data_IF_570464406647
#
_entry.id   IF_570464406647
#
_cell.length_a   1.000
_cell.length_b   1.000
_cell.length_c   1.000
_cell.angle_alpha   90.00
_cell.angle_beta   90.00
_cell.angle_gamma   90.00
#
_symmetry.space_group_name_H-M   'P 1'
#
loop_
_entity.id
_entity.type
_entity.pdbx_description
1 polymer ?
#
# COMPACT_ATOMS: atom_id res chain seq x y z
N UNK A 1 -25.04 16.34 9.33
CA UNK A 1 -23.75 16.11 9.10
C UNK A 1 -23.90 15.08 8.16
N UNK A 2 -22.76 15.34 7.07
CA UNK A 2 -23.29 14.52 5.91
C UNK A 2 -22.88 12.55 5.89
N UNK A 3 -23.73 11.95 4.97
CA UNK A 3 -23.18 10.56 4.89
C UNK A 3 -21.74 10.50 5.10
N UNK A 4 -21.35 10.95 4.64
CA UNK A 4 -19.39 10.87 4.13
C UNK A 4 -19.07 11.39 5.37
N UNK A 5 -19.51 12.42 6.41
CA UNK A 5 -18.66 12.54 7.42
C UNK A 5 -18.89 11.24 8.57
N UNK A 6 -20.16 10.67 8.19
CA UNK A 6 -20.02 9.41 8.89
C UNK A 6 -19.17 8.41 8.71
N UNK A 7 -19.50 8.18 7.41
CA UNK A 7 -18.34 7.12 7.02
C UNK A 7 -16.69 6.86 7.31
N UNK A 8 -15.87 8.43 7.07
CA UNK A 8 -14.89 8.78 7.36
C UNK A 8 -14.51 8.49 9.02
N UNK A 9 -15.73 8.72 9.82
CA UNK A 9 -15.42 8.09 11.04
C UNK A 9 -15.58 7.16 11.83
N UNK A 10 -16.21 6.30 11.09
CA UNK A 10 -16.29 4.82 11.62
C UNK A 10 -15.41 4.21 10.74
N UNK A 11 -14.64 4.54 9.72
CA UNK A 11 -13.55 3.54 9.05
C UNK A 11 -12.36 4.85 9.49
N UNK A 12 -12.02 4.61 10.63
CA UNK A 12 -10.32 5.30 10.84
C UNK A 12 -9.73 4.41 11.56
N UNK A 13 -8.30 4.68 12.26
CA UNK A 13 -7.73 4.55 13.27
C UNK A 13 -7.52 3.00 13.01
N UNK A 14 -7.39 1.96 14.26
CA UNK A 14 -7.11 1.01 14.61
C UNK A 14 -8.30 -0.06 13.71
N UNK A 15 -9.19 0.49 13.81
CA UNK A 15 -10.88 0.01 14.07
C UNK A 15 -10.95 -0.24 11.95
N UNK A 16 -10.10 0.15 11.66
CA UNK A 16 -9.72 0.26 9.69
C UNK A 16 -9.02 -1.52 9.42
N UNK A 17 -8.01 -1.44 10.39
CA UNK A 17 -7.23 -2.16 10.26
C UNK A 17 -8.29 -3.57 10.74
N UNK A 18 -8.70 -3.51 12.00
CA UNK A 18 -9.00 -4.92 11.70
C UNK A 18 -10.23 -5.37 11.60
N UNK A 19 -11.02 -4.40 10.45
CA UNK A 19 -12.20 -5.04 9.77
C UNK A 19 -11.93 -5.21 8.28
N UNK A 20 -10.63 -4.99 8.42
CA UNK A 20 -9.71 -5.07 7.09
C UNK A 20 -9.63 -6.62 7.19
N UNK A 21 -8.31 -6.90 8.21
CA UNK A 21 -7.77 -8.10 8.56
C UNK A 21 -9.12 -9.43 8.85
N UNK A 22 -9.88 -8.86 9.25
CA UNK A 22 -11.11 -10.01 9.86
C UNK A 22 -11.63 -10.20 8.52
N UNK A 23 -12.32 -9.41 8.02
CA UNK A 23 -12.84 -9.79 6.69
C UNK A 23 -11.91 -10.05 5.68
N UNK A 24 -10.45 -9.82 5.95
CA UNK A 24 -9.86 -10.85 4.72
C UNK A 24 -9.14 -12.17 5.02
N UNK A 25 -9.40 -12.28 6.47
CA UNK A 25 -9.17 -13.75 6.97
C UNK A 25 -10.92 -14.59 6.53
N UNK A 26 -11.58 -13.92 6.77
CA UNK A 26 -13.20 -14.65 6.70
C UNK A 26 -13.40 -15.10 5.55
N UNK A 27 -13.40 -14.34 4.68
CA UNK A 27 -12.87 -14.33 3.12
C UNK A 27 -11.63 -15.58 3.06
N UNK A 28 -10.73 -16.00 3.10
CA UNK A 28 -9.33 -16.61 3.45
C UNK A 28 -10.04 -17.82 3.68
N UNK A 29 -10.92 -18.19 4.85
CA UNK A 29 -11.19 -19.06 5.63
C UNK A 29 -12.56 -19.64 4.44
N UNK A 30 -13.47 -19.12 3.84
CA UNK A 30 -14.06 -19.41 3.29
C UNK A 30 -13.98 -20.11 1.65
N UNK A 31 -12.86 -19.67 1.32
CA UNK A 31 -12.32 -19.96 0.32
C UNK A 31 -11.46 -21.62 0.91
N UNK A 32 -11.10 -21.62 2.08
CA UNK A 32 -10.44 -22.96 1.77
C UNK A 32 -12.04 -23.83 2.16
N UNK A 33 -12.84 -23.44 2.47
CA UNK A 33 -14.09 -24.28 2.89
C UNK A 33 -14.53 -24.70 1.65
N UNK A 34 -14.95 -23.81 0.61
CA UNK A 34 -15.42 -23.96 -1.19
C UNK A 34 -14.45 -24.15 -1.99
N UNK A 35 -13.44 -23.92 -1.92
CA UNK A 35 -12.37 -24.68 -2.85
C UNK A 35 -11.31 -25.62 -2.07
N UNK A 36 -11.51 -27.01 -1.84
CA UNK A 36 -10.13 -27.55 -0.91
C UNK A 36 -9.12 -27.77 -1.56
N UNK A 37 -7.88 -27.75 -1.24
CA UNK A 37 -6.18 -27.63 -2.19
C UNK A 37 -5.89 -26.43 -2.86
N UNK A 38 -5.29 -27.17 -3.81
CA UNK A 38 -4.37 -25.65 -4.39
C UNK A 38 -5.45 -25.05 -4.82
N UNK A 39 -6.30 -25.02 -5.55
CA UNK A 39 -7.08 -24.43 -6.09
C UNK A 39 -7.85 -22.76 -4.96
N UNK A 40 -8.52 -23.26 -3.65
CA UNK A 40 -8.77 -22.64 -2.87
C UNK A 40 -7.26 -21.53 -2.16
N UNK A 41 -5.95 -22.35 -2.35
CA UNK A 41 -5.13 -21.20 -1.48
C UNK A 41 -4.34 -20.72 -2.92
N UNK A 42 -4.53 -20.88 -4.43
CA UNK A 42 -4.48 -19.77 -5.74
C UNK A 42 -5.33 -18.75 -5.51
N UNK A 43 -6.56 -19.06 -5.29
CA UNK A 43 -7.52 -17.97 -4.82
C UNK A 43 -7.15 -16.93 -3.73
N UNK A 44 -6.56 -17.62 -2.53
CA UNK A 44 -6.21 -16.49 -1.68
C UNK A 44 -4.83 -15.95 -1.83
N UNK A 45 -3.67 -16.72 -2.54
CA UNK A 45 -2.78 -15.91 -2.75
C UNK A 45 -3.25 -14.67 -4.07
N UNK A 46 -4.10 -14.66 -4.87
CA UNK A 46 -4.40 -13.83 -5.83
C UNK A 46 -5.44 -12.53 -4.80
N UNK A 47 -6.06 -12.60 -4.28
CA UNK A 47 -7.06 -12.02 -3.46
C UNK A 47 -6.29 -10.95 -2.35
N UNK A 48 -5.46 -11.85 -1.53
CA UNK A 48 -4.62 -10.99 -0.56
C UNK A 48 -3.07 -10.32 -1.47
N UNK A 49 -2.65 -10.49 -2.43
CA UNK A 49 -2.26 -9.85 -3.18
C UNK A 49 -2.79 -8.52 -3.75
N UNK A 50 -3.97 -8.60 -4.70
CA UNK A 50 -4.63 -7.01 -5.15
C UNK A 50 -5.27 -6.59 -3.89
N UNK A 51 -5.38 -7.00 -2.11
CA UNK A 51 -5.99 -6.40 -1.73
C UNK A 51 -4.51 -5.32 -1.03
N UNK A 52 -3.43 -6.16 -0.72
CA UNK A 52 -2.43 -5.72 -0.19
C UNK A 52 -1.78 -4.22 -1.00
N UNK A 53 -1.90 -4.42 -2.49
CA UNK A 53 -1.69 -3.64 -3.46
C UNK A 53 -2.39 -2.23 -3.24
N UNK A 54 -3.60 -2.95 -2.82
CA UNK A 54 -4.71 -1.18 -3.26
C UNK A 54 -4.36 -0.64 -1.73
N UNK A 55 -4.50 -1.31 -0.76
CA UNK A 55 -3.59 -0.46 0.68
C UNK A 55 -2.65 -0.02 0.59
N UNK A 56 -1.83 -0.48 -0.19
CA UNK A 56 -0.37 -0.22 -0.63
C UNK A 56 -0.11 1.24 -0.80
N UNK A 57 -0.79 1.35 -2.26
CA UNK A 57 -1.08 2.37 -3.26
C UNK A 57 -1.41 3.44 -2.45
N UNK A 58 -2.62 3.50 -1.72
CA UNK A 58 -3.58 4.09 -0.54
C UNK A 58 -2.34 4.97 0.38
N UNK A 59 -1.41 3.91 0.83
CA UNK A 59 -0.22 4.46 1.56
C UNK A 59 0.25 5.51 1.20
N UNK A 60 0.94 4.54 -0.07
CA UNK A 60 2.10 5.61 -0.77
C UNK A 60 1.63 6.85 -0.98
N UNK A 61 0.51 7.11 -1.75
CA UNK A 61 -0.35 7.95 -2.63
C UNK A 61 -0.71 9.13 -1.78
N UNK A 62 -0.49 8.57 -0.24
CA UNK A 62 -1.60 9.87 0.61
C UNK A 62 -1.35 11.26 0.66
N UNK A 63 0.16 11.63 0.65
CA UNK A 63 0.44 12.89 1.08
C UNK A 63 0.68 13.48 -0.45
N UNK A 64 0.73 12.76 -1.43
CA UNK A 64 0.60 13.33 -3.03
C UNK A 64 -0.98 13.97 -3.41
N UNK A 65 -1.44 13.35 -3.00
CA UNK A 65 -2.52 13.09 -3.25
C UNK A 65 -3.71 14.62 -2.37
N UNK A 66 -3.27 14.38 -1.02
CA UNK A 66 -3.39 15.42 -0.10
C UNK A 66 -2.71 16.66 -0.87
N UNK A 67 -1.59 16.67 -1.56
CA UNK A 67 -0.73 17.85 -1.77
C UNK A 67 -1.38 19.03 -2.86
N UNK A 68 -1.89 17.52 -4.16
CA UNK A 68 -2.69 18.20 -5.23
C UNK A 68 -4.32 18.70 -5.49
N UNK A 69 -4.74 17.95 -4.51
CA UNK A 69 -6.06 18.22 -4.66
C UNK A 69 -6.73 17.59 -2.80
N UNK A 70 -6.90 18.68 -1.92
CA UNK A 70 -7.09 18.89 -0.48
C UNK A 70 -8.31 18.74 0.11
N UNK A 71 -9.58 17.58 -0.78
CA UNK A 71 -10.70 17.15 -0.41
C UNK A 71 -10.75 16.46 0.79
N UNK A 72 -12.07 16.14 1.28
CA UNK A 72 -12.71 15.57 2.53
C UNK A 72 -11.63 13.96 2.35
N UNK A 73 -11.63 13.28 0.88
CA UNK A 73 -11.08 11.93 1.37
C UNK A 73 -10.03 11.77 1.13
N UNK A 74 -9.00 12.98 0.60
CA UNK A 74 -7.54 13.31 0.72
C UNK A 74 -6.94 13.21 1.90
N UNK A 75 -7.77 13.97 2.87
CA UNK A 75 -7.48 14.66 4.20
C UNK A 75 -7.98 13.20 4.93
N UNK A 76 -8.84 12.21 4.60
CA UNK A 76 -9.26 10.84 5.72
C UNK A 76 -7.45 10.25 5.23
N UNK A 77 -7.61 9.75 3.62
CA UNK A 77 -6.64 9.08 3.47
C UNK A 77 -5.01 9.26 3.78
N UNK A 78 -4.99 10.61 4.39
CA UNK A 78 -3.66 11.48 5.01
C UNK A 78 -3.43 10.24 6.74
N UNK A 79 -4.52 10.90 7.52
CA UNK A 79 -5.08 10.95 8.54
C UNK A 79 -4.59 9.47 8.70
N UNK A 80 -5.56 8.48 8.24
CA UNK A 80 -5.29 7.39 8.04
C UNK A 80 -3.75 6.25 7.32
N UNK A 81 -3.51 7.20 6.59
CA UNK A 81 -1.62 6.51 5.89
C UNK A 81 -0.74 5.52 6.74
N UNK A 82 -1.01 5.92 7.83
CA UNK A 82 -0.07 4.99 9.11
C UNK A 82 -1.08 3.50 9.34
N UNK A 83 -1.94 3.56 9.37
CA UNK A 83 -3.63 2.51 9.17
C UNK A 83 -3.52 1.38 7.75
N UNK A 84 -3.81 2.03 7.26
CA UNK A 84 -3.30 1.79 5.75
C UNK A 84 -2.51 1.36 5.54
N UNK A 85 -1.19 1.35 5.57
CA UNK A 85 0.16 0.35 5.87
C UNK A 85 0.29 -0.34 6.65
N UNK A 86 -0.51 -0.59 7.72
CA UNK A 86 -0.89 -1.75 8.60
C UNK A 86 -1.45 -2.97 7.87
N UNK A 87 -2.94 -2.08 7.46
CA UNK A 87 -3.78 -3.15 6.54
C UNK A 87 -3.07 -3.82 5.78
N UNK A 88 -2.12 -2.82 4.95
CA UNK A 88 -0.83 -3.69 3.70
C UNK A 88 -0.30 -4.52 4.66
N UNK A 89 -0.01 -4.24 5.89
CA UNK A 89 1.07 -5.46 6.27
C UNK A 89 0.60 -6.78 6.55
N UNK A 90 -0.35 -6.46 7.31
CA UNK A 90 -1.52 -7.89 7.69
C UNK A 90 -1.71 -8.84 6.34
N UNK A 91 -2.22 -7.85 5.81
CA UNK A 91 -2.94 -9.00 4.16
C UNK A 91 -1.36 -9.12 3.54
N UNK A 92 -0.20 -8.81 3.75
CA UNK A 92 0.76 -9.09 3.30
C UNK A 92 1.40 -10.44 3.95
N UNK A 93 1.12 -10.47 5.62
CA UNK A 93 1.28 -11.64 6.52
C UNK A 93 0.36 -12.92 5.97
N UNK A 94 -0.91 -12.97 5.72
CA UNK A 94 -2.05 -14.01 4.91
C UNK A 94 -1.47 -14.28 3.86
N UNK A 95 -1.17 -13.51 2.98
CA UNK A 95 -0.46 -13.55 1.55
C UNK A 95 0.74 -14.57 1.61
N UNK A 96 1.51 -14.40 2.79
CA UNK A 96 2.58 -15.07 2.64
C UNK A 96 2.47 -16.35 2.95
N UNK A 97 1.65 -16.46 4.19
CA UNK A 97 1.24 -17.58 4.77
C UNK A 97 0.41 -18.62 3.35
N UNK A 98 -0.45 -18.02 2.32
CA UNK A 98 -1.21 -18.83 1.42
C UNK A 98 0.20 -19.18 0.60
N UNK A 99 0.88 -18.46 0.30
CA UNK A 99 1.92 -18.69 -0.62
C UNK A 99 3.23 -19.43 -0.14
N UNK A 100 3.44 -19.99 1.85
CA UNK A 100 4.15 -21.30 2.37
C UNK A 100 3.14 -22.03 2.02
N UNK A 101 2.14 -22.11 2.00
CA UNK A 101 0.49 -23.33 1.88
C UNK A 101 0.63 -23.83 0.13
N UNK A 102 1.03 -22.54 -0.70
CA UNK A 102 1.26 -23.17 -1.89
C UNK A 102 2.26 -24.26 -2.36
N UNK A 103 3.36 -23.58 -1.37
CA UNK A 103 4.35 -24.41 -1.76
C UNK A 103 4.52 -25.62 -1.35
N UNK A 104 4.05 -25.46 -0.24
CA UNK A 104 3.64 -27.38 0.15
C UNK A 104 2.81 -28.01 -0.54
N UNK A 105 1.63 -27.78 -1.20
CA UNK A 105 0.57 -27.87 -1.75
C UNK A 105 0.94 -28.66 -3.03
N UNK A 106 1.90 -27.74 -3.60
CA UNK A 106 1.79 -27.76 -5.58
C UNK A 106 3.71 -27.28 -5.55
N UNK A 107 4.63 -28.35 -4.96
CA UNK A 107 6.10 -27.59 -5.13
C UNK A 107 6.52 -26.76 -6.43
N UNK A 108 6.09 -28.03 -7.94
CA UNK A 108 6.81 -27.63 -8.85
C UNK A 108 5.70 -26.87 -9.39
N UNK A 109 4.26 -26.11 -9.65
CA UNK A 109 3.90 -25.06 -9.88
C UNK A 109 3.95 -23.73 -9.15
N UNK A 110 4.50 -24.15 -7.41
CA UNK A 110 4.98 -22.97 -6.73
C UNK A 110 6.28 -22.43 -7.77
N UNK A 111 7.05 -22.89 -8.31
CA UNK A 111 8.40 -22.53 -8.86
C UNK A 111 8.34 -22.04 -9.82
N UNK A 112 7.34 -22.83 -10.82
CA UNK A 112 6.69 -21.74 -12.33
C UNK A 112 6.47 -20.57 -12.09
N UNK A 113 5.45 -20.61 -10.65
CA UNK A 113 4.59 -19.34 -10.68
C UNK A 113 5.53 -18.06 -9.82
N UNK A 114 6.71 -18.49 -9.12
CA UNK A 114 7.13 -17.64 -8.37
C UNK A 114 8.56 -16.98 -9.31
N UNK A 115 8.70 -17.44 -10.65
CA UNK A 115 9.80 -17.41 -11.74
C UNK A 115 11.00 -17.34 -11.31
N UNK A 116 11.56 -18.04 -10.85
CA UNK A 116 12.89 -18.46 -10.20
C UNK A 116 13.53 -17.70 -9.40
N UNK A 117 14.73 -18.21 -8.73
CA UNK A 117 15.36 -17.66 -7.77
C UNK A 117 15.70 -16.03 -7.27
N UNK A 118 15.78 -15.77 -8.36
CA UNK A 118 16.04 -14.04 -8.14
C UNK A 118 14.49 -13.51 -7.76
N UNK A 119 13.70 -13.48 -8.46
CA UNK A 119 11.98 -13.22 -8.16
C UNK A 119 11.97 -13.59 -6.42
N UNK A 120 11.85 -14.89 -6.36
CA UNK A 120 12.00 -15.57 -4.81
C UNK A 120 12.96 -14.40 -3.83
N UNK A 121 14.23 -14.68 -3.86
CA UNK A 121 15.18 -13.22 -2.90
C UNK A 121 14.42 -12.18 -3.12
N UNK A 122 13.78 -11.10 -4.15
CA UNK A 122 13.34 -10.17 -4.26
C UNK A 122 11.97 -9.88 -3.13
N UNK A 123 11.70 -11.10 -2.95
CA UNK A 123 10.35 -11.64 -2.14
C UNK A 123 10.67 -11.20 -1.17
N UNK A 124 11.66 -12.11 -0.50
CA UNK A 124 12.09 -12.31 0.74
C UNK A 124 12.56 -10.71 1.09
N UNK A 125 13.35 -9.98 0.77
CA UNK A 125 13.67 -8.86 1.15
C UNK A 125 12.70 -7.67 0.98
N UNK A 126 11.68 -8.42 0.21
CA UNK A 126 10.16 -7.49 0.53
C UNK A 126 9.65 -7.38 1.48
N UNK A 127 9.35 -8.94 2.20
CA UNK A 127 8.65 -8.93 3.50
C UNK A 127 9.28 -8.32 4.68
N UNK A 128 11.06 -8.49 4.40
CA UNK A 128 11.99 -7.98 5.59
C UNK A 128 11.35 -6.51 5.31
N UNK A 129 11.61 -5.82 4.62
CA UNK A 129 11.10 -4.48 4.38
C UNK A 129 9.74 -3.70 4.91
N UNK A 130 8.82 -4.83 4.84
CA UNK A 130 7.47 -4.62 5.10
C UNK A 130 7.30 -4.86 6.58
N UNK A 131 8.02 -5.90 7.33
CA UNK A 131 8.26 -6.07 8.55
C UNK A 131 8.98 -4.65 8.89
N UNK A 132 10.05 -4.18 8.78
CA UNK A 132 10.88 -2.85 9.24
C UNK A 132 10.09 -1.77 9.21
N UNK A 133 9.33 -1.35 8.20
CA UNK A 133 8.45 -0.41 7.89
C UNK A 133 7.33 -0.46 9.01
N UNK A 134 6.91 -1.53 9.28
CA UNK A 134 5.41 -1.81 10.19
C UNK A 134 6.08 -1.71 11.33
N UNK A 135 7.03 -2.36 12.32
CA UNK A 135 8.34 -1.94 13.42
C UNK A 135 8.40 -0.40 13.64
N UNK A 136 8.69 0.28 12.79
CA UNK A 136 9.27 1.65 12.41
C UNK A 136 7.90 2.60 12.51
N UNK A 137 6.78 1.82 12.49
CA UNK A 137 5.54 3.18 12.79
C UNK A 137 4.80 3.17 14.10
N UNK A 138 5.29 2.91 14.99
CA UNK A 138 5.24 2.65 16.19
C UNK A 138 5.76 3.76 16.42
N UNK A 139 5.58 5.11 17.90
CA UNK A 139 6.25 5.99 18.29
C UNK A 139 7.93 5.76 18.92
N UNK A 140 7.68 4.76 19.91
CA UNK A 140 8.91 4.20 20.75
C UNK A 140 9.56 4.10 19.52
N UNK A 141 9.84 3.25 18.19
CA UNK A 141 10.76 2.50 17.21
C UNK A 141 10.76 3.60 16.59
N UNK A 142 10.10 4.26 16.40
CA UNK A 142 10.48 6.40 15.64
C UNK A 142 11.30 6.99 15.95
N UNK A 143 11.48 7.29 17.28
CA UNK A 143 11.89 8.22 18.14
C UNK A 143 13.30 7.33 18.49
N UNK A 144 13.44 6.35 18.14
CA UNK A 144 14.70 5.40 18.16
C UNK A 144 15.55 5.44 17.23
N UNK A 145 15.30 5.55 16.81
CA UNK A 145 15.78 5.65 14.84
C UNK A 145 15.85 7.16 14.55
N UNK A 146 15.27 8.18 15.31
CA UNK A 146 15.34 9.60 14.50
C UNK A 146 15.05 9.89 13.11
N UNK A 147 14.74 11.27 13.21
CA UNK A 147 13.38 11.75 12.61
C UNK A 147 14.31 11.40 11.15
N UNK A 148 15.81 12.02 10.85
CA UNK A 148 16.02 11.69 9.24
C UNK A 148 16.27 10.47 8.50
N UNK A 149 16.73 9.46 9.53
CA UNK A 149 17.27 7.23 9.41
C UNK A 149 16.16 7.21 9.20
N UNK A 150 14.64 7.48 9.86
CA UNK A 150 12.98 6.64 10.21
C UNK A 150 12.54 7.31 8.52
N UNK A 151 12.85 9.16 7.86
CA UNK A 151 12.37 9.66 6.94
C UNK A 151 12.97 8.67 5.73
N UNK A 152 14.37 8.14 5.61
CA UNK A 152 15.25 7.59 4.66
C UNK A 152 14.59 6.46 4.66
N UNK A 153 15.02 5.76 5.67
CA UNK A 153 13.76 4.24 5.82
C UNK A 153 12.55 4.13 5.35
N UNK A 154 11.55 4.65 5.42
CA UNK A 154 9.98 5.19 4.95
C UNK A 154 10.11 5.40 3.70
N UNK A 155 10.95 5.82 2.77
CA UNK A 155 11.09 6.71 1.76
C UNK A 155 11.48 5.49 0.93
N UNK A 156 12.52 5.43 1.22
CA UNK A 156 13.46 3.66 0.16
C UNK A 156 12.84 3.02 0.18
N UNK A 157 12.06 2.05 1.33
CA UNK A 157 11.62 1.15 1.85
C UNK A 157 10.28 1.15 1.01
N UNK A 158 9.72 2.16 0.72
CA UNK A 158 8.21 2.29 0.44
C UNK A 158 8.07 2.29 -1.31
N UNK A 159 9.85 2.68 -1.53
CA UNK A 159 9.97 2.70 -3.31
C UNK A 159 10.44 0.85 -3.49
N UNK A 160 11.07 0.56 -2.90
CA UNK A 160 11.38 -0.51 -3.04
C UNK A 160 10.35 -1.61 -2.90
N UNK A 161 9.32 -1.22 -2.29
CA UNK A 161 7.91 -2.66 -2.34
C UNK A 161 7.26 -1.92 -3.16
N UNK A 162 6.89 -0.39 -3.52
CA UNK A 162 6.38 -0.11 -5.22
C UNK A 162 7.22 -0.82 -6.15
N UNK A 163 8.58 -0.72 -5.96
CA UNK A 163 9.27 -1.47 -7.24
C UNK A 163 8.71 -3.41 -7.36
N UNK A 164 8.89 -3.73 -6.47
CA UNK A 164 8.91 -5.53 -6.28
C UNK A 164 7.27 -5.75 -7.29
N UNK A 165 6.45 -4.47 -6.34
CA UNK A 165 5.26 -5.10 -6.67
C UNK A 165 4.55 -4.73 -8.13
N UNK A 166 5.11 -3.60 -9.24
CA UNK A 166 5.16 -3.19 -9.87
C UNK A 166 5.92 -4.38 -10.74
N UNK A 167 6.74 -5.58 -10.43
CA UNK A 167 7.46 -6.33 -11.14
C UNK A 167 6.78 -7.28 -11.13
N UNK A 168 5.69 -7.74 -9.99
CA UNK A 168 5.16 -8.75 -9.64
C UNK A 168 3.58 -8.84 -10.88
N UNK A 169 3.23 -7.80 -10.50
CA UNK A 169 2.17 -7.16 -11.50
C UNK A 169 2.51 -7.31 -12.94
N UNK A 170 3.76 -6.04 -13.40
CA UNK A 170 3.87 -6.75 -14.58
C UNK A 170 4.57 -8.46 -15.28
N UNK A 171 4.93 -9.16 -14.55
CA UNK A 171 4.97 -10.41 -14.73
C UNK A 171 3.92 -11.04 -14.96
N UNK A 172 2.66 -10.93 -13.92
CA UNK A 172 1.49 -11.33 -14.04
C UNK A 172 0.72 -11.00 -15.47
N UNK A 173 0.78 -10.09 -15.68
CA UNK A 173 0.41 -9.20 -17.06
C UNK A 173 0.58 -9.79 -17.76
N UNK A 174 1.94 -9.91 -18.27
CA UNK A 174 2.95 -10.41 -19.27
C UNK A 174 2.39 -12.29 -19.41
N UNK A 175 2.19 -12.92 -18.42
CA UNK A 175 1.86 -14.25 -18.82
C UNK A 175 0.30 -14.78 -18.87
N UNK A 176 -0.53 -13.97 -18.82
CA UNK A 176 -1.90 -13.51 -18.84
C UNK A 176 -2.54 -12.56 -19.44
N UNK A 177 -2.82 -11.80 -20.46
CA UNK A 177 -2.45 -10.48 -21.28
C UNK A 177 -4.45 -10.43 -21.26
N UNK A 178 -4.91 -11.80 -21.00
CA UNK A 178 -6.57 -11.75 -20.76
C UNK A 178 -7.61 -11.05 -19.95
N UNK A 179 -6.76 -11.17 -19.01
CA UNK A 179 -7.83 -10.45 -17.78
C UNK A 179 -7.43 -9.64 -17.57
N UNK A 180 -8.82 -8.52 -18.22
CA UNK A 180 -9.21 -7.01 -17.76
C UNK A 180 -8.35 -6.80 -16.00
N UNK A 181 -8.91 -7.89 -14.97
CA UNK A 181 -8.67 -7.46 -13.53
C UNK A 181 -6.96 -7.48 -13.33
N UNK A 182 -6.09 -7.90 -14.13
CA UNK A 182 -5.08 -7.67 -14.06
C UNK A 182 -3.96 -6.43 -14.53
N UNK A 183 -5.26 -5.05 -14.67
CA UNK A 183 -4.62 -4.31 -15.39
C UNK A 183 -4.91 -2.77 -14.48
N UNK A 184 -5.97 -3.09 -13.37
CA UNK A 184 -6.14 -2.14 -12.11
C UNK A 184 -5.24 -2.13 -11.26
N UNK A 185 -4.49 -3.35 -10.87
CA UNK A 185 -3.56 -2.95 -9.40
C UNK A 185 -2.04 -2.32 -10.23
N UNK A 186 -1.82 -3.06 -11.65
CA UNK A 186 -0.94 -2.00 -12.51
C UNK A 186 -1.08 -0.80 -12.82
N UNK A 187 -2.20 -0.24 -13.12
CA UNK A 187 -2.88 1.18 -13.18
C UNK A 187 -2.54 1.95 -11.91
N UNK A 188 -3.05 1.04 -10.76
CA UNK A 188 -3.14 1.80 -9.55
C UNK A 188 -1.56 2.11 -9.30
N UNK A 189 -0.98 1.22 -9.63
CA UNK A 189 0.66 1.20 -8.72
C UNK A 189 1.19 2.74 -10.31
N UNK A 190 1.19 2.70 -11.11
CA UNK A 190 1.69 3.31 -11.90
C UNK A 190 0.97 5.18 -11.62
N UNK A 191 -0.37 5.17 -11.04
CA UNK A 191 -1.07 6.40 -11.32
C UNK A 191 -0.64 6.74 -9.62
N UNK A 192 -0.09 6.10 -8.62
CA UNK A 192 0.29 6.52 -7.65
C UNK A 192 1.95 7.00 -7.56
N UNK A 193 2.56 6.55 -8.51
CA UNK A 193 3.85 6.67 -8.68
C UNK A 193 3.87 8.50 -9.61
N UNK A 194 2.78 8.17 -10.72
CA UNK A 194 2.80 9.85 -10.88
C UNK A 194 2.57 10.76 -10.37
N UNK A 195 1.58 10.74 -9.32
CA UNK A 195 0.91 11.43 -8.32
C UNK A 195 2.12 11.55 -7.51
N UNK A 196 3.15 11.34 -7.08
CA UNK A 196 4.24 11.53 -6.45
C UNK A 196 4.99 12.21 -6.81
N UNK A 197 4.95 12.90 -8.42
CA UNK A 197 6.33 12.67 -9.01
C UNK A 197 5.66 14.22 -9.58
N UNK A 198 3.72 14.63 -9.61
CA UNK A 198 3.72 15.90 -10.03
C UNK A 198 4.38 17.03 -8.85
N UNK A 199 4.63 17.96 -9.65
CA UNK A 199 5.36 18.92 -8.47
C UNK A 199 3.68 19.65 -8.26
N UNK A 200 3.83 20.19 -6.52
CA UNK A 200 3.08 20.42 -5.52
C UNK A 200 3.10 22.24 -5.91
N UNK A 201 1.25 22.65 -6.30
CA UNK A 201 1.35 23.71 -5.98
C UNK A 201 1.73 24.37 -4.85
N UNK A 202 2.51 25.41 -4.38
CA UNK A 202 2.83 25.69 -3.20
C UNK A 202 2.17 26.82 -3.01
N UNK A 203 0.69 26.86 -2.12
CA UNK A 203 -0.29 28.11 -2.15
C UNK A 203 0.52 29.44 -1.75
N UNK A 204 0.28 30.25 -2.66
CA UNK A 204 0.88 31.84 -2.89
C UNK A 204 0.28 32.82 -1.21
N UNK A 205 0.73 32.22 -0.59
CA UNK A 205 1.21 32.80 0.93
C UNK A 205 2.68 33.86 0.82
N UNK A 206 3.33 33.50 -0.15
CA UNK A 206 4.76 34.61 -0.10
C UNK A 206 4.36 35.77 -0.77
N UNK A 207 3.14 35.79 -2.00
CA UNK A 207 2.79 36.92 -2.43
C UNK A 207 2.17 37.99 -1.93
N UNK A 208 1.49 37.36 -0.83
CA UNK A 208 0.24 38.60 -0.28
C UNK A 208 1.50 39.32 0.98
N UNK A 209 2.58 38.59 1.35
CA UNK A 209 3.64 39.70 2.35
C UNK A 209 4.48 39.92 1.21
N UNK A 210 4.53 40.46 -0.05
CA UNK A 210 5.45 40.64 -0.51
C UNK A 210 4.56 42.60 -1.23
N UNK A 211 2.90 41.99 -0.88
CA UNK A 211 2.19 43.06 -1.27
C UNK A 211 1.91 44.37 -0.49
N UNK A 212 1.80 43.56 1.18
CA UNK A 212 1.77 43.99 2.44
C UNK A 212 3.41 44.94 2.24
N UNK A 213 4.19 44.40 2.27
CA UNK A 213 5.51 44.80 1.96
C UNK A 213 5.84 46.26 1.12
N UNK A 214 5.33 46.09 -0.15
CA UNK A 214 5.60 47.23 -0.85
C UNK A 214 4.86 48.62 -0.73
N UNK A 215 3.22 48.00 -0.05
CA UNK A 215 2.38 49.29 0.52
C UNK A 215 2.30 49.96 1.20
N UNK A 216 3.55 49.30 2.67
CA UNK A 216 3.88 50.45 3.70
C UNK A 216 4.69 50.97 3.21
N UNK A 217 6.07 50.85 2.38
CA UNK A 217 7.28 51.14 1.95
C UNK A 217 7.28 52.54 1.51
N UNK A 218 6.00 52.32 0.46
CA UNK A 218 5.48 53.61 -0.37
C UNK A 218 4.20 55.09 0.11
N UNK A 219 4.13 54.44 1.79
CA UNK A 219 2.63 55.20 2.28
C UNK A 219 3.85 56.21 3.26
#
# INVERSE_FOLDING_TARGET
MTSFDLWTRYFSGWRLVTVIIMLSTLLSLGAVGAFPGVEGVRLIVSMTARASAIFFCLAFSASALHGISPTPWSRWQLRNRRYLGFAFAGLQTLHVVALISFATLAPASFETAVGGIVIGIFGIAGYITVVALALTSFEPTSKMLGPERWRTLHRSGSYFIWFILAVAFALHLLRAPSLIYANVEMAMLLASLVLRHIPRRRGSIQDDHSMTRRAVIHS
#
